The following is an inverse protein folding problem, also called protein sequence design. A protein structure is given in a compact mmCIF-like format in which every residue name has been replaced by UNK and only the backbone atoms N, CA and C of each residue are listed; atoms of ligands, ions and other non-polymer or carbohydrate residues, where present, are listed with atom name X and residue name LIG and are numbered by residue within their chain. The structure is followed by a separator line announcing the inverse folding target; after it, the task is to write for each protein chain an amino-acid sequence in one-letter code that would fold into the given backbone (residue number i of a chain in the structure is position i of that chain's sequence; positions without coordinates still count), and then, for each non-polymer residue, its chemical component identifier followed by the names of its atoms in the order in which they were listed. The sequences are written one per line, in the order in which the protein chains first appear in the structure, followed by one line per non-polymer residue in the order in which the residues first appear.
data_IF_660596191824
#
_entry.id   IF_660596191824
#
_cell.length_a   1.000
_cell.length_b   1.000
_cell.length_c   1.000
_cell.angle_alpha   90.00
_cell.angle_beta   90.00
_cell.angle_gamma   90.00
#
_symmetry.space_group_name_H-M   'P 1'
#
loop_
_entity.id
_entity.type
_entity.pdbx_description
1 polymer ?
#
# COMPACT_ATOMS: atom_id res chain seq x y z
N UNK A 1 -14.23 13.42 -6.07
CA UNK A 1 -13.40 13.07 -5.21
C UNK A 1 -13.28 11.59 -4.87
N UNK A 2 -12.26 11.42 -4.33
CA UNK A 2 -12.26 9.63 -3.96
C UNK A 2 -11.15 9.72 -2.67
N UNK A 3 -11.88 9.14 -1.41
CA UNK A 3 -11.18 9.17 0.13
C UNK A 3 -10.58 7.56 0.27
N UNK A 4 -9.26 6.92 0.23
CA UNK A 4 -9.17 6.08 0.93
C UNK A 4 -9.08 5.51 2.69
N UNK A 5 -8.60 5.07 2.88
CA UNK A 5 -8.89 4.68 4.59
C UNK A 5 -8.03 3.42 5.00
N UNK A 6 -7.20 3.05 5.67
CA UNK A 6 -6.72 2.17 6.23
C UNK A 6 -7.50 1.60 7.18
N UNK A 7 -7.75 0.14 7.88
CA UNK A 7 -8.03 -0.33 8.91
C UNK A 7 -7.20 -1.49 10.00
N UNK A 8 -7.78 -1.76 10.87
CA UNK A 8 -6.85 -2.50 11.72
C UNK A 8 -7.65 -4.07 11.07
N UNK A 9 -8.46 -4.52 10.51
CA UNK A 9 -8.67 -5.02 9.77
C UNK A 9 -8.08 -5.97 8.78
N UNK A 10 -7.03 -5.01 8.23
CA UNK A 10 -5.74 -5.14 7.29
C UNK A 10 -6.77 -4.74 5.57
N UNK A 11 -7.41 -4.37 6.04
CA UNK A 11 -8.47 -3.49 4.88
C UNK A 11 -8.27 -2.27 4.37
N UNK A 12 -8.59 -1.62 3.30
CA UNK A 12 -8.48 -0.71 2.86
C UNK A 12 -9.58 -0.24 2.10
N UNK A 13 -10.89 0.37 2.63
CA UNK A 13 -11.92 1.13 2.08
C UNK A 13 -11.89 2.45 1.18
N UNK A 14 -12.72 2.34 -0.08
CA UNK A 14 -12.64 3.29 -1.11
C UNK A 14 -13.89 3.72 -0.79
N UNK A 15 -13.87 4.81 -0.52
CA UNK A 15 -15.42 5.67 -0.71
C UNK A 15 -15.92 6.95 -1.51
N UNK A 16 -16.70 7.51 -1.55
CA UNK A 16 -17.25 8.68 -2.30
C UNK A 16 -17.34 9.66 -0.97
N UNK A 17 -17.01 10.91 -1.53
CA UNK A 17 -17.45 12.07 -0.82
C UNK A 17 -18.74 11.87 0.05
N UNK A 18 -19.19 11.27 -0.62
CA UNK A 18 -20.99 11.37 0.43
C UNK A 18 -20.54 10.04 1.03
N UNK A 19 -19.80 9.69 1.51
CA UNK A 19 -19.52 8.74 2.35
C UNK A 19 -19.94 7.69 1.62
N UNK A 20 -20.44 7.15 1.06
CA UNK A 20 -20.50 5.64 0.34
C UNK A 20 -19.39 4.73 0.21
N UNK A 21 -19.55 3.22 0.72
CA UNK A 21 -18.63 2.67 0.59
C UNK A 21 -18.34 2.04 -0.98
N UNK A 22 -17.29 2.83 -1.83
CA UNK A 22 -17.26 2.13 -2.93
C UNK A 22 -16.37 0.86 -3.53
N UNK A 23 -15.56 0.52 -2.36
CA UNK A 23 -14.87 -0.82 -2.52
C UNK A 23 -13.67 -1.15 -1.57
N UNK A 24 -13.91 -2.20 -0.88
CA UNK A 24 -13.37 -2.85 -0.17
C UNK A 24 -11.64 -3.78 -0.76
N UNK A 25 -10.79 -3.61 -0.28
CA UNK A 25 -9.21 -4.15 -1.03
C UNK A 25 -8.84 -4.80 0.07
N UNK A 26 -8.91 -6.05 0.00
CA UNK A 26 -7.93 -6.52 0.85
C UNK A 26 -6.67 -6.91 0.37
N UNK A 27 -5.54 -7.37 1.17
CA UNK A 27 -4.11 -8.10 0.74
C UNK A 27 -4.27 -9.26 -0.13
N UNK A 28 -3.89 -9.61 -1.05
CA UNK A 28 -3.94 -10.94 -1.41
C UNK A 28 -2.82 -11.73 -1.32
N UNK A 29 -1.68 -11.18 -0.84
CA UNK A 29 -0.11 -11.85 -0.63
C UNK A 29 -0.67 -12.22 0.76
N UNK A 30 -0.26 -13.87 0.70
CA UNK A 30 -0.39 -14.90 1.96
C UNK A 30 0.37 -14.36 3.67
N UNK A 31 1.10 -13.12 2.75
CA UNK A 31 1.75 -12.50 3.94
C UNK A 31 1.66 -10.73 3.36
N UNK A 32 0.63 -9.79 3.99
CA UNK A 32 0.23 -9.58 6.06
C UNK A 32 -1.41 -10.07 5.83
N UNK A 33 -1.98 -10.62 6.33
CA UNK A 33 -3.09 -10.00 7.53
C UNK A 33 -2.94 -9.57 8.54
N UNK A 34 -2.71 -8.40 8.31
CA UNK A 34 -2.24 -7.38 10.04
C UNK A 34 -2.51 -6.00 9.41
N UNK A 35 -3.19 -5.20 10.75
CA UNK A 35 -3.46 -3.80 11.07
C UNK A 35 -2.18 -3.10 9.68
N UNK A 36 -2.89 -2.21 9.01
CA UNK A 36 -2.64 -1.01 8.58
C UNK A 36 -2.59 0.46 9.15
N UNK A 37 -1.37 0.85 8.98
CA UNK A 37 -0.89 1.50 9.67
C UNK A 37 -0.80 3.30 9.28
N UNK A 38 -0.61 2.97 7.72
CA UNK A 38 -0.05 4.24 6.95
C UNK A 38 -0.85 4.11 5.38
N UNK A 39 -1.12 5.37 5.12
CA UNK A 39 -1.82 5.57 3.51
C UNK A 39 -0.87 6.83 3.27
N UNK A 40 0.10 6.42 1.89
CA UNK A 40 -0.33 7.21 0.50
C UNK A 40 -0.87 7.01 -0.78
N UNK A 41 -0.36 8.28 -1.34
CA UNK A 41 -1.47 7.89 -3.10
C UNK A 41 -0.34 8.88 -3.58
N UNK A 42 0.08 9.01 -5.49
CA UNK A 42 0.27 9.95 -5.91
C UNK A 42 -0.77 11.11 -6.07
N UNK A 43 0.15 11.95 -7.15
CA UNK A 43 -0.46 13.44 -7.02
C UNK A 43 -1.83 12.86 -8.15
N UNK A 44 -2.10 11.86 -8.29
CA UNK A 44 -2.94 11.91 -10.24
C UNK A 44 -3.94 10.90 -9.07
N UNK A 45 -3.74 9.95 -8.06
CA UNK A 45 -4.55 8.83 -7.25
C UNK A 45 -4.70 7.92 -8.38
N UNK A 46 -3.84 7.39 -8.82
CA UNK A 46 -3.58 6.42 -9.65
C UNK A 46 -2.96 5.36 -9.14
N UNK A 47 -2.26 5.23 -7.54
CA UNK A 47 -1.76 4.07 -6.76
C UNK A 47 -2.17 4.51 -5.53
N UNK A 48 -2.63 3.36 -4.80
CA UNK A 48 -2.29 3.64 -3.33
C UNK A 48 -1.07 2.20 -3.14
N UNK A 49 -0.86 3.17 -1.68
CA UNK A 49 0.50 2.64 -1.09
C UNK A 49 -0.15 2.76 0.96
N UNK A 50 0.20 1.00 0.92
CA UNK A 50 0.07 1.16 2.93
C UNK A 50 1.03 0.54 3.03
N UNK A 51 1.09 1.04 4.64
CA UNK A 51 2.01 0.41 5.50
C UNK A 51 1.21 -0.96 6.89
N UNK A 52 1.95 -1.61 7.36
CA UNK A 52 1.20 -2.36 8.23
C UNK A 52 2.14 -2.17 9.51
N UNK A 53 1.05 -2.91 10.38
CA UNK A 53 1.92 -3.12 11.84
C UNK A 53 2.97 -4.05 12.35
N UNK A 54 3.14 -4.85 10.92
CA UNK A 54 3.86 -5.97 10.54
C UNK A 54 5.17 -5.37 10.07
N UNK A 55 5.35 -4.24 9.17
CA UNK A 55 6.02 -3.42 8.56
C UNK A 55 6.19 -4.37 6.96
N UNK A 56 5.22 -4.34 6.55
CA UNK A 56 4.70 -4.63 5.14
C UNK A 56 4.29 -3.50 4.22
N UNK A 57 4.77 -3.10 3.24
CA UNK A 57 4.02 -2.06 2.43
C UNK A 57 3.86 -2.95 1.11
N UNK A 58 2.56 -2.17 1.08
CA UNK A 58 1.67 -3.28 -0.03
C UNK A 58 0.80 -2.14 -0.97
N UNK A 59 1.54 -2.19 -2.31
CA UNK A 59 1.10 -1.15 -3.60
C UNK A 59 -0.07 -1.59 -4.12
N UNK A 60 -0.77 -0.85 -4.43
CA UNK A 60 -1.99 -1.22 -5.64
C UNK A 60 -2.31 0.23 -6.74
N UNK A 61 -2.45 -0.52 -7.30
CA UNK A 61 -3.23 0.37 -8.92
C UNK A 61 -4.41 0.22 -9.31
N UNK A 62 -5.32 1.65 -8.79
CA UNK A 62 -6.70 1.81 -8.90
C UNK A 62 -7.05 2.85 -9.77
N UNK A 63 -5.96 2.87 -10.79
CA UNK A 63 -6.51 3.89 -12.20
C UNK A 63 -7.69 3.72 -12.80
N UNK A 64 -7.59 2.12 -13.40
CA UNK A 64 -8.73 1.57 -13.84
C UNK A 64 -10.37 1.53 -13.30
N UNK A 65 -9.78 2.08 -11.69
CA UNK A 65 -11.44 2.05 -11.08
C UNK A 65 -11.74 3.55 -10.81
N UNK A 66 -11.09 4.35 -11.54
CA UNK A 66 -11.33 6.02 -11.64
C UNK A 66 -11.12 6.20 -12.90
N UNK A 67 -11.28 5.69 -13.83
CA UNK A 67 -12.05 5.90 -15.49
C UNK A 67 -13.22 5.25 -15.66
N UNK A 68 -13.95 6.58 -16.10
CA UNK A 68 -14.88 6.58 -16.02
C UNK A 68 -15.76 5.78 -17.47
N UNK A 69 -16.91 4.91 -17.24
CA UNK A 69 -18.04 4.01 -18.21
C UNK A 69 -17.74 2.97 -18.78
N UNK A 70 -16.56 3.28 -19.97
CA UNK A 70 -16.29 1.88 -21.27
C UNK A 70 -15.28 0.82 -20.27
N UNK A 71 -14.30 0.68 -19.20
CA UNK A 71 -14.54 -0.17 -18.85
C UNK A 71 -15.45 -1.29 -17.53
N UNK A 72 -15.82 -2.50 -18.43
CA UNK A 72 -16.71 -3.14 -17.44
C UNK A 72 -16.12 -3.59 -15.84
N UNK A 73 -15.23 -3.54 -15.99
CA UNK A 73 -14.04 -4.48 -14.92
C UNK A 73 -13.57 -2.67 -14.28
N UNK A 74 -14.05 -2.60 -13.24
CA UNK A 74 -13.47 -1.38 -11.96
C UNK A 74 -13.02 -2.37 -11.18
N UNK A 75 -11.19 -2.91 -11.40
CA UNK A 75 -10.91 -3.70 -11.33
C UNK A 75 -9.12 -2.70 -10.24
N UNK A 76 -9.09 -3.28 -8.93
CA UNK A 76 -8.16 -2.70 -8.41
C UNK A 76 -6.83 -4.05 -8.02
N UNK A 77 -5.60 -3.42 -8.88
CA UNK A 77 -4.93 -4.76 -8.59
C UNK A 77 -3.63 -4.50 -7.66
N UNK A 78 -3.19 -5.48 -6.84
CA UNK A 78 -2.24 -5.61 -6.10
C UNK A 78 -0.89 -5.50 -6.71
N UNK A 79 -0.05 -4.74 -7.11
CA UNK A 79 1.17 -4.93 -7.92
C UNK A 79 2.05 -5.56 -7.46
N UNK A 80 2.89 -4.76 -6.21
CA UNK A 80 3.64 -5.42 -5.47
C UNK A 80 3.33 -5.38 -4.17
N UNK A 81 3.80 -6.29 -3.06
CA UNK A 81 3.72 -6.40 -1.90
C UNK A 81 5.71 -6.62 -1.22
N UNK A 82 6.01 -5.89 -0.65
CA UNK A 82 7.43 -6.52 0.12
C UNK A 82 7.66 -6.07 2.07
N UNK A 83 8.52 -6.39 2.57
CA UNK A 83 8.72 -6.43 3.64
C UNK A 83 9.77 -4.89 3.68
N UNK A 84 9.61 -4.16 4.46
CA UNK A 84 10.06 -3.03 4.66
C UNK A 84 10.69 -2.71 5.80
N UNK A 85 9.82 -3.36 7.35
CA UNK A 85 10.95 -2.98 8.01
C UNK A 85 10.78 -4.18 8.94
N UNK A 86 11.29 -4.44 9.73
CA UNK A 86 11.07 -5.98 10.30
C UNK A 86 9.91 -5.45 12.14
N UNK A 87 9.51 -4.24 12.26
CA UNK A 87 8.65 -3.34 13.20
C UNK A 87 7.74 -2.66 12.00
N UNK A 88 6.38 -2.28 13.03
CA UNK A 88 5.21 -1.60 12.28
C UNK A 88 5.96 -0.42 11.39
N UNK A 89 5.27 0.30 10.01
CA UNK A 89 5.45 1.08 9.45
C UNK A 89 4.57 2.17 10.20
N UNK A 90 5.00 3.19 10.32
CA UNK A 90 4.50 4.52 10.95
C UNK A 90 4.16 5.06 10.07
N UNK A 91 4.77 5.31 9.09
CA UNK A 91 4.73 7.08 8.27
C UNK A 91 5.24 6.46 6.32
N UNK A 92 4.48 6.97 5.81
CA UNK A 92 4.75 6.86 4.04
C UNK A 92 4.70 7.66 3.55
N UNK A 93 5.77 8.15 2.64
CA UNK A 93 5.71 9.21 1.41
C UNK A 93 6.27 8.41 0.03
N UNK A 94 5.48 8.33 -0.88
CA UNK A 94 5.24 8.33 -2.32
C UNK A 94 6.01 9.79 -3.13
N UNK A 95 7.25 9.70 -3.91
CA UNK A 95 7.96 10.35 -4.39
C UNK A 95 8.06 9.85 -5.99
N UNK A 96 6.85 10.30 -6.75
CA UNK A 96 6.49 10.04 -8.06
C UNK A 96 7.78 10.21 -9.41
N UNK A 97 8.47 11.57 -9.26
CA UNK A 97 9.75 11.54 -10.30
C UNK A 97 10.70 10.63 -10.20
N UNK A 98 11.58 10.11 -9.01
CA UNK A 98 12.39 9.38 -8.78
C UNK A 98 11.22 8.08 -8.40
N UNK A 99 10.57 7.82 -8.83
CA UNK A 99 9.43 6.55 -8.80
C UNK A 99 9.72 5.88 -7.01
N UNK A 100 10.19 6.20 -5.55
CA UNK A 100 10.29 5.80 -4.54
C UNK A 100 9.24 5.53 -3.92
N UNK A 101 9.68 5.29 -2.80
CA UNK A 101 8.84 5.24 -1.87
C UNK A 101 9.49 5.37 -0.54
N UNK A 102 9.28 5.93 0.62
CA UNK A 102 10.20 6.17 1.89
C UNK A 102 8.96 5.88 2.92
N UNK A 103 10.04 4.93 3.54
CA UNK A 103 9.44 4.24 5.13
C UNK A 103 9.80 4.62 6.47
N UNK A 104 9.30 5.22 7.21
CA UNK A 104 9.34 5.30 8.41
C UNK A 104 8.98 4.41 9.47
N UNK A 105 9.57 3.49 10.05
CA UNK A 105 9.27 2.90 11.52
C UNK A 105 9.31 2.76 12.73
N UNK A 106 8.69 2.30 13.66
CA UNK A 106 9.16 1.98 14.93
C UNK A 106 10.39 1.85 15.14
N UNK A 107 11.21 0.69 14.29
CA UNK A 107 12.42 0.51 14.49
C UNK A 107 13.40 1.40 14.76
N UNK A 108 13.21 2.96 14.18
CA UNK A 108 14.08 4.15 14.37
C UNK A 108 15.07 4.10 13.21
N UNK A 109 14.40 3.51 12.13
CA UNK A 109 15.02 3.59 10.45
C UNK A 109 13.91 4.47 9.88
N UNK A 110 14.70 4.82 9.00
CA UNK A 110 13.84 5.30 7.86
C UNK A 110 14.50 4.94 6.68
N UNK A 111 13.86 3.77 5.49
CA UNK A 111 14.37 3.16 4.44
C UNK A 111 13.57 3.99 2.76
N UNK A 112 14.37 3.55 2.04
CA UNK A 112 13.94 4.13 0.56
C UNK A 112 13.69 2.93 0.14
N UNK A 113 13.04 2.89 -1.24
CA UNK A 113 12.69 1.97 -1.84
C UNK A 113 12.18 2.12 -3.11
N UNK A 114 12.36 1.16 -4.35
CA UNK A 114 12.01 1.28 -5.65
C UNK A 114 10.48 1.07 -5.52
N UNK A 115 9.64 2.16 -6.23
CA UNK A 115 8.27 1.96 -5.79
C UNK A 115 7.67 0.55 -6.83
N UNK A 116 8.49 0.15 -7.51
CA UNK A 116 7.22 -0.87 -8.75
C UNK A 116 7.68 -1.98 -8.37
N UNK A 117 9.20 -2.29 -7.34
CA UNK A 117 9.62 -3.60 -7.52
C UNK A 117 9.49 -3.72 -6.05
N UNK A 118 9.30 -3.04 -5.14
CA UNK A 118 9.83 -3.23 -3.98
C UNK A 118 11.74 -3.33 -3.20
N UNK A 119 12.47 -2.94 -3.79
CA UNK A 119 13.60 -3.16 -4.38
C UNK A 119 14.60 -2.29 -2.67
N UNK A 120 15.15 -2.60 -2.12
CA UNK A 120 16.04 -1.32 -1.31
C UNK A 120 17.19 -0.62 -1.96
N UNK A 121 17.14 0.44 -1.91
CA UNK A 121 18.15 1.25 -2.26
C UNK A 121 19.00 1.88 -0.52
N UNK A 122 18.43 1.77 0.45
CA UNK A 122 18.90 1.63 1.72
C UNK A 122 18.20 2.75 2.47
N UNK A 123 19.04 3.30 3.90
CA UNK A 123 18.15 4.03 4.66
C UNK A 123 18.75 5.56 5.30
N UNK A 124 18.02 6.21 5.61
CA UNK A 124 18.85 7.26 6.09
C UNK A 124 19.78 7.60 7.26
N UNK A 125 21.06 8.15 7.19
CA UNK A 125 22.03 8.17 7.90
C UNK A 125 22.90 7.11 7.44
N UNK A 126 22.82 6.71 6.50
CA UNK A 126 23.88 5.39 5.81
C UNK A 126 24.88 6.40 5.53
N UNK A 127 26.67 5.59 5.43
CA UNK A 127 27.63 6.53 4.79
C UNK A 127 27.09 6.58 2.97
N UNK A 128 27.03 5.79 2.79
CA UNK A 128 27.01 5.45 0.93
C UNK A 128 25.92 6.51 0.41
N UNK A 129 25.77 7.03 -0.36
CA UNK A 129 24.46 7.86 -1.07
C UNK A 129 24.01 7.21 -2.02
N UNK A 130 22.87 7.22 -1.91
CA UNK A 130 21.74 6.32 -2.27
C UNK A 130 21.96 6.57 -3.71
N UNK A 131 22.13 5.43 -4.65
CA UNK A 131 21.93 4.99 -6.10
C UNK A 131 20.45 4.44 -6.75
N UNK A 132 19.95 5.60 -6.82
CA UNK A 132 18.54 5.13 -7.44
C UNK A 132 18.75 4.58 -8.90
N UNK A 133 19.92 4.94 -9.94
CA UNK A 133 19.63 4.51 -11.28
C UNK A 133 19.60 2.78 -11.75
N UNK A 134 20.04 2.32 -10.79
CA UNK A 134 20.58 1.05 -10.42
C UNK A 134 19.37 -0.02 -10.00
N UNK A 135 18.15 0.04 -11.10
CA UNK A 135 16.89 -0.98 -10.43
C UNK A 135 16.83 -2.19 -10.56
N UNK A 136 18.13 -2.81 -11.11
CA UNK A 136 18.41 -4.41 -11.25
C UNK A 136 18.90 -5.25 -10.25
N UNK A 137 19.04 -4.50 -9.35
CA UNK A 137 19.41 -5.48 -8.19
C UNK A 137 18.91 -5.39 -7.10
N UNK A 138 18.41 -6.95 -7.00
CA UNK A 138 17.53 -6.77 -5.38
C UNK A 138 18.73 -6.66 -4.38
N UNK A 139 18.53 -5.91 -3.52
CA UNK A 139 19.29 -6.11 -2.67
C UNK A 139 18.23 -6.00 -1.09
N UNK A 140 18.62 -6.40 0.11
CA UNK A 140 17.49 -6.57 1.60
C UNK A 140 18.36 -6.04 2.21
N UNK A 141 17.63 -5.26 3.26
CA UNK A 141 18.00 -4.83 4.38
C UNK A 141 18.42 -5.66 5.52
N UNK A 142 19.47 -5.79 6.25
CA UNK A 142 20.08 -7.03 7.05
C UNK A 142 19.38 -7.82 7.82
N UNK A 143 18.02 -6.88 8.17
CA UNK A 143 17.03 -7.70 8.73
C UNK A 143 15.57 -7.93 8.87
N UNK A 144 15.99 -8.16 7.53
CA UNK A 144 14.33 -8.62 6.23
C UNK A 144 15.30 -9.62 5.47
N UNK A 145 14.28 -10.91 5.34
CA UNK A 145 14.77 -11.70 4.60
C UNK A 145 13.54 -11.83 3.17
N UNK A 146 12.73 -11.21 3.43
CA UNK A 146 11.33 -11.48 2.47
C UNK A 146 11.85 -10.93 0.87
N UNK A 147 11.78 -11.70 0.10
CA UNK A 147 11.87 -11.25 -1.40
C UNK A 147 10.11 -10.42 -1.86
N UNK A 148 10.52 -9.16 -2.56
CA UNK A 148 9.08 -8.49 -3.17
C UNK A 148 8.41 -9.49 -3.76
N UNK A 149 7.14 -9.89 -3.48
CA UNK A 149 6.24 -10.42 -4.46
C UNK A 149 5.78 -9.18 -5.00
N UNK A 150 5.95 -9.62 -6.50
CA UNK A 150 5.45 -9.17 -7.65
C UNK A 150 4.13 -10.09 -8.41
N UNK A 151 2.75 -9.23 -8.39
CA UNK A 151 1.69 -9.64 -8.44
C UNK A 151 1.66 -9.93 -10.19
N UNK A 152 1.39 -10.88 -10.81
CA UNK A 152 1.19 -10.63 -11.91
C UNK A 152 0.01 -11.52 -12.46
N UNK A 153 -0.90 -10.98 -12.30
CA UNK A 153 -2.16 -11.66 -12.82
C UNK A 153 -3.62 -10.99 -11.99
N UNK A 154 -4.85 -10.75 -12.94
CA UNK A 154 -6.51 -10.87 -12.23
C UNK A 154 -6.56 -12.30 -11.79
N UNK A 155 -6.82 -12.01 -9.89
CA UNK A 155 -7.24 -12.42 -9.14
C UNK A 155 -8.37 -12.45 -8.43
N UNK A 156 -9.37 -13.08 -8.46
CA UNK A 156 -10.53 -13.33 -7.77
C UNK A 156 -10.70 -12.72 -6.52
N UNK A 157 -11.74 -11.50 -6.40
CA UNK A 157 -12.10 -11.29 -5.00
C UNK A 157 -12.55 -12.62 -4.08
N UNK A 158 -12.08 -12.50 -3.00
CA UNK A 158 -12.67 -13.46 -2.02
C UNK A 158 -13.18 -12.16 -1.33
N UNK A 159 -15.05 -11.65 -1.76
CA UNK A 159 -15.81 -11.57 -0.72
C UNK A 159 -16.16 -12.33 0.53
N UNK A 160 -15.41 -11.88 1.74
CA UNK A 160 -15.77 -12.14 3.12
C UNK A 160 -17.05 -11.60 3.59
N UNK A 161 -17.90 -11.90 4.17
CA UNK A 161 -19.24 -11.03 4.71
C UNK A 161 -19.03 -9.74 5.14
N UNK A 162 -20.29 -9.01 4.79
CA UNK A 162 -20.29 -7.79 5.19
C UNK A 162 -20.33 -7.58 7.01
N UNK A 163 -19.37 -7.19 7.32
CA UNK A 163 -19.14 -6.54 8.68
C UNK A 163 -19.95 -5.68 8.75
N UNK A 164 -21.30 -6.25 9.32
CA UNK A 164 -21.99 -4.26 10.02
C UNK A 164 -21.17 -3.98 11.53
N UNK A 165 -20.97 -2.22 11.42
CA UNK A 165 -20.07 -1.91 12.41
C UNK A 165 -21.44 -1.22 13.27
N UNK A 166 -21.10 -0.72 14.51
CA UNK A 166 -22.34 -0.97 15.62
C UNK A 166 -22.29 0.92 15.35
N UNK A 167 -21.24 1.57 14.56
CA UNK A 167 -21.66 3.17 14.74
C UNK A 167 -22.85 3.45 13.28
N UNK A 168 -24.14 3.48 13.79
CA UNK A 168 -25.28 3.91 13.07
C UNK A 168 -25.13 5.87 13.29
N UNK A 169 -25.12 6.40 11.88
CA UNK A 169 -24.99 7.78 11.58
C UNK A 169 -26.52 8.12 11.84
N UNK A 170 -26.62 8.87 13.65
CA UNK A 170 -28.09 9.50 13.94
C UNK A 170 -28.31 10.30 12.65
N UNK A 171 -28.88 9.78 11.86
CA UNK A 171 -29.91 10.63 10.79
C UNK A 171 -31.38 11.70 10.63
N UNK A 172 -32.15 11.21 11.98
CA UNK A 172 -32.83 11.77 12.34
C UNK A 172 -32.69 12.77 13.93
N UNK A 173 -32.57 13.90 13.73
CA UNK A 173 -33.04 15.00 14.98
C UNK A 173 -33.11 16.28 13.72
#
# INVERSE_FOLDING_TARGET
PLLASAHESGCIRLWSIQGNLMKELLPFSEHPSGPLTALCTDTFTKILVAGSKEGYVIRWNIASFLEDSQNRKKEVKEEVCWRAHATEVVDLFFEEEKNVVVTASIDGSVRLWHAMTGYYFGYFGQARKFELTDTSRLILPPDVNDVPAIIKGESKHLEKKKVEYPLMLDRDK
#
